data_IF_836595953282
#
_entry.id   IF_836595953282
#
_cell.length_a   1.000
_cell.length_b   1.000
_cell.length_c   1.000
_cell.angle_alpha   90.00
_cell.angle_beta   90.00
_cell.angle_gamma   90.00
#
_symmetry.space_group_name_H-M   'P 1'
#
loop_
_entity.id
_entity.type
_entity.pdbx_description
1 polymer ?
#
# COMPACT_ATOMS: atom_id res chain seq x y z
N UNK A 1 -35.38 29.25 -15.41
CA UNK A 1 -34.43 29.42 -14.55
C UNK A 1 -34.07 27.78 -14.26
N UNK A 2 -32.88 27.13 -15.14
CA UNK A 2 -32.21 26.28 -15.71
C UNK A 2 -31.12 26.06 -14.34
N UNK A 3 -31.40 25.58 -13.14
CA UNK A 3 -30.26 24.56 -12.21
C UNK A 3 -29.27 24.12 -13.42
N UNK A 4 -28.19 24.75 -13.25
CA UNK A 4 -26.66 24.17 -14.43
C UNK A 4 -26.38 23.20 -13.31
N UNK A 5 -26.26 22.17 -13.52
CA UNK A 5 -25.48 21.05 -12.57
C UNK A 5 -24.13 21.23 -12.19
N UNK A 6 -24.55 21.33 -10.71
CA UNK A 6 -22.75 21.57 -10.23
C UNK A 6 -21.84 20.61 -10.63
N UNK A 7 -21.37 21.49 -11.17
CA UNK A 7 -19.37 20.61 -11.76
C UNK A 7 -19.14 19.85 -10.39
N UNK A 8 -18.93 18.86 -10.31
CA UNK A 8 -18.67 17.49 -9.63
C UNK A 8 -16.95 18.29 -9.98
N UNK A 9 -16.40 19.11 -9.17
CA UNK A 9 -15.02 19.29 -9.49
C UNK A 9 -14.16 18.21 -8.52
N UNK A 10 -13.83 17.73 -9.58
CA UNK A 10 -12.94 16.31 -9.43
C UNK A 10 -11.51 17.00 -8.87
N UNK A 11 -11.57 17.39 -7.29
CA UNK A 11 -10.19 17.31 -6.49
C UNK A 11 -9.44 16.61 -6.15
N UNK A 12 -8.33 17.02 -6.08
CA UNK A 12 -7.46 16.14 -5.85
C UNK A 12 -7.40 15.01 -4.84
N UNK A 13 -7.61 13.64 -4.63
CA UNK A 13 -7.47 13.34 -3.24
C UNK A 13 -6.21 13.13 -2.55
N UNK A 14 -6.77 14.02 -1.55
CA UNK A 14 -5.30 14.22 -0.55
C UNK A 14 -5.79 13.30 0.63
N UNK A 15 -4.71 12.48 0.94
CA UNK A 15 -4.75 11.80 2.17
C UNK A 15 -3.05 12.26 3.06
N UNK A 16 -3.34 12.12 4.19
CA UNK A 16 -1.95 13.15 4.94
C UNK A 16 -1.61 14.69 4.11
N UNK A 17 -0.21 14.14 3.78
CA UNK A 17 0.63 15.51 3.25
C UNK A 17 0.68 14.83 1.74
N UNK A 18 -0.21 14.18 1.46
CA UNK A 18 -0.01 13.95 -0.38
C UNK A 18 -1.27 14.02 -1.28
N UNK A 19 -1.51 14.23 -2.45
CA UNK A 19 -2.26 14.48 -3.34
C UNK A 19 -1.78 13.93 -4.33
N UNK A 20 -3.49 12.90 -4.80
CA UNK A 20 -3.13 11.90 -5.97
C UNK A 20 -4.58 12.38 -6.72
N UNK A 21 -4.54 12.41 -8.33
CA UNK A 21 -5.68 12.43 -9.24
C UNK A 21 -6.03 11.51 -9.21
N UNK A 22 -5.78 9.79 -8.89
CA UNK A 22 -6.69 8.56 -8.75
C UNK A 22 -7.05 8.42 -7.67
N UNK A 23 -7.89 8.13 -7.38
CA UNK A 23 -8.80 7.82 -6.46
C UNK A 23 -9.31 5.88 -6.26
N UNK A 24 -7.89 5.20 -7.29
CA UNK A 24 -7.59 4.14 -7.17
C UNK A 24 -6.52 3.47 -6.70
N UNK A 25 -6.66 2.42 -5.89
CA UNK A 25 -5.40 2.18 -5.26
C UNK A 25 -5.24 0.69 -5.65
N UNK A 26 -4.19 -0.02 -6.06
CA UNK A 26 -4.10 -1.34 -6.62
C UNK A 26 -2.96 -2.08 -6.11
N UNK A 27 -3.10 -3.65 -5.98
CA UNK A 27 -2.18 -3.87 -5.18
C UNK A 27 -1.50 -5.08 -6.54
N UNK A 28 -0.19 -5.51 -6.12
CA UNK A 28 0.48 -5.98 -7.14
C UNK A 28 0.95 -7.89 -6.79
N UNK A 29 -0.27 -8.39 -6.14
CA UNK A 29 -0.69 -9.72 -6.01
C UNK A 29 -1.73 -10.51 -7.33
N UNK A 30 -1.61 -11.56 -7.67
CA UNK A 30 -2.42 -12.42 -8.18
C UNK A 30 -2.16 -12.31 -9.69
N UNK A 31 -1.12 -11.09 -10.20
CA UNK A 31 -1.28 -11.03 -11.78
C UNK A 31 -0.14 -12.48 -12.04
N UNK A 32 -0.58 -13.04 -13.43
CA UNK A 32 0.29 -13.83 -13.68
C UNK A 32 1.68 -13.90 -13.98
N UNK A 33 2.20 -12.41 -14.60
CA UNK A 33 3.33 -12.11 -14.75
C UNK A 33 3.88 -10.61 -14.47
N UNK A 34 4.87 -10.28 -14.06
CA UNK A 34 5.22 -8.97 -13.55
C UNK A 34 4.95 -7.83 -15.53
N UNK A 35 4.91 -8.19 -16.16
CA UNK A 35 5.06 -7.60 -17.58
C UNK A 35 3.15 -6.95 -17.37
N UNK A 36 2.52 -8.57 -17.52
CA UNK A 36 0.87 -8.10 -17.20
C UNK A 36 0.33 -7.30 -15.80
N UNK A 37 1.10 -7.20 -14.98
CA UNK A 37 1.44 -6.26 -13.42
C UNK A 37 1.28 -4.85 -13.90
N UNK A 38 2.33 -4.34 -14.21
CA UNK A 38 2.57 -3.29 -14.97
C UNK A 38 1.51 -2.72 -15.97
N UNK A 39 1.52 -3.52 -16.63
CA UNK A 39 0.45 -2.67 -17.86
C UNK A 39 -1.08 -2.57 -17.56
N UNK A 40 -1.40 -3.33 -16.51
CA UNK A 40 -2.50 -3.56 -15.51
C UNK A 40 -2.42 -2.06 -14.90
N UNK A 41 -1.51 -2.01 -14.27
CA UNK A 41 -1.31 -0.74 -13.05
C UNK A 41 -1.22 0.58 -13.92
N UNK A 42 -0.83 0.65 -15.08
CA UNK A 42 -0.53 1.51 -16.02
C UNK A 42 -2.10 2.26 -17.08
N UNK A 43 -2.57 1.26 -17.17
CA UNK A 43 -3.99 1.26 -17.48
C UNK A 43 -4.96 1.45 -16.75
N UNK A 44 -4.99 1.01 -15.73
CA UNK A 44 -5.92 1.39 -14.65
C UNK A 44 -5.26 2.91 -13.75
N UNK A 45 -4.50 3.40 -14.19
CA UNK A 45 -4.53 5.09 -14.02
C UNK A 45 -4.16 5.62 -12.12
N UNK A 46 -3.75 4.10 -12.07
CA UNK A 46 -3.23 3.98 -10.48
C UNK A 46 -2.02 4.73 -9.81
N UNK A 47 -2.17 5.99 -9.32
CA UNK A 47 -0.99 6.29 -8.73
C UNK A 47 -0.38 5.42 -7.50
N UNK A 48 -1.19 5.31 -6.80
CA UNK A 48 -0.38 4.35 -5.20
C UNK A 48 -0.97 2.39 -5.56
N UNK A 49 0.19 2.22 -5.33
CA UNK A 49 0.59 0.62 -5.62
C UNK A 49 1.02 -0.04 -4.52
N UNK A 50 0.59 -0.57 -3.97
CA UNK A 50 0.55 -1.69 -2.82
C UNK A 50 1.57 -3.30 -2.55
N UNK A 51 2.57 -2.93 -1.83
CA UNK A 51 3.34 -3.77 -2.01
C UNK A 51 3.41 -4.93 -0.75
N UNK A 52 3.50 -6.29 -0.36
CA UNK A 52 3.96 -6.37 0.63
C UNK A 52 5.59 -7.38 0.58
N UNK A 53 5.54 -6.61 2.06
CA UNK A 53 6.66 -6.35 2.94
C UNK A 53 7.71 -7.96 2.76
N UNK A 54 6.57 -8.74 3.58
CA UNK A 54 7.24 -9.91 3.50
C UNK A 54 7.76 -11.26 2.43
N UNK A 55 7.05 -10.78 1.34
CA UNK A 55 7.23 -11.30 -0.10
C UNK A 55 8.50 -10.58 -1.32
N UNK A 56 8.94 -9.57 -0.36
CA UNK A 56 9.73 -9.03 -1.90
C UNK A 56 10.94 -8.58 -1.19
N UNK A 57 11.74 -9.03 -2.81
CA UNK A 57 12.75 -8.80 -2.64
C UNK A 57 13.48 -7.29 -3.12
N UNK A 58 14.23 -6.99 -2.05
CA UNK A 58 14.50 -5.70 -2.00
C UNK A 58 15.94 -4.88 -2.91
N UNK A 59 15.88 -6.22 -3.40
CA UNK A 59 16.95 -5.90 -4.46
C UNK A 59 16.09 -5.63 -5.73
N UNK A 60 16.28 -4.30 -6.33
CA UNK A 60 15.62 -3.90 -7.36
C UNK A 60 16.68 -3.98 -8.60
N UNK A 61 17.35 -4.75 -8.56
CA UNK A 61 18.34 -4.85 -9.94
C UNK A 61 17.84 -6.20 -10.30
N UNK A 62 17.32 -7.08 -9.58
CA UNK A 62 16.84 -8.51 -10.06
C UNK A 62 15.46 -8.10 -10.71
N UNK A 63 15.53 -8.99 -12.02
CA UNK A 63 14.58 -8.99 -13.64
C UNK A 63 13.23 -9.86 -12.33
N UNK A 64 13.50 -10.28 -11.79
CA UNK A 64 12.26 -11.91 -11.48
C UNK A 64 11.49 -11.00 -10.01
N UNK A 65 12.43 -9.70 -9.80
CA UNK A 65 11.95 -8.82 -8.50
C UNK A 65 10.47 -7.99 -8.68
N UNK A 66 9.62 -7.60 -8.04
CA UNK A 66 8.87 -6.49 -8.65
C UNK A 66 9.10 -5.10 -8.41
N UNK A 67 9.83 -4.86 -7.71
CA UNK A 67 10.23 -3.48 -7.18
C UNK A 67 11.54 -3.14 -8.74
N UNK A 68 11.94 -4.11 -9.44
CA UNK A 68 12.54 -3.72 -10.52
C UNK A 68 11.81 -3.10 -11.84
N UNK A 69 10.49 -3.72 -11.31
CA UNK A 69 9.29 -3.74 -12.61
C UNK A 69 8.67 -2.26 -12.08
N UNK A 70 8.64 -2.03 -10.61
CA UNK A 70 7.94 -0.55 -10.30
C UNK A 70 8.80 0.68 -10.01
N UNK A 71 8.92 1.44 -10.88
CA UNK A 71 9.52 3.03 -10.77
C UNK A 71 8.82 3.34 -10.01
N UNK A 72 9.70 4.15 -8.47
CA UNK A 72 9.30 4.80 -7.93
C UNK A 72 9.12 6.52 -7.91
N UNK A 73 9.90 6.52 -8.76
CA UNK A 73 9.60 7.90 -10.32
C UNK A 73 8.01 7.84 -10.66
N UNK A 74 7.48 6.46 -10.95
CA UNK A 74 5.80 6.43 -11.52
C UNK A 74 5.15 5.88 -10.56
N UNK A 75 4.95 5.46 -9.89
CA UNK A 75 4.25 4.95 -8.41
C UNK A 75 4.25 5.44 -7.23
N UNK A 76 3.51 5.68 -6.17
CA UNK A 76 3.92 5.59 -4.53
C UNK A 76 3.53 4.22 -4.54
N UNK A 77 4.43 4.01 -3.89
CA UNK A 77 4.40 2.49 -3.35
C UNK A 77 4.16 2.50 -1.98
N UNK A 78 3.11 1.74 -1.17
CA UNK A 78 2.98 1.59 -0.29
C UNK A 78 3.23 0.14 0.03
N UNK A 79 4.07 -0.30 1.37
CA UNK A 79 4.15 -0.94 1.96
C UNK A 79 3.05 -1.32 2.41
N UNK A 80 3.02 -3.00 2.55
CA UNK A 80 1.31 -3.47 3.49
C UNK A 80 2.15 -4.37 5.00
N UNK A 81 1.83 -4.81 5.08
CA UNK A 81 1.83 -6.19 6.70
C UNK A 81 0.86 -7.34 6.28
N UNK A 82 0.61 -7.35 5.12
CA UNK A 82 0.35 -8.26 3.97
C UNK A 82 0.66 -9.85 4.68
N UNK A 83 0.08 -10.90 5.55
CA UNK A 83 0.62 -12.28 6.07
C UNK A 83 0.74 -12.23 7.48
N UNK A 84 0.87 -11.03 8.39
CA UNK A 84 0.93 -11.05 9.42
C UNK A 84 -0.07 -11.59 10.00
N UNK A 85 -0.04 -12.19 11.29
CA UNK A 85 -1.08 -12.13 12.47
C UNK A 85 -1.05 -11.98 13.64
N UNK A 86 0.08 -11.35 14.10
CA UNK A 86 0.10 -10.58 14.92
C UNK A 86 0.58 -9.36 15.09
N UNK A 87 0.02 -8.52 16.19
CA UNK A 87 0.45 -7.09 16.08
C UNK A 87 2.17 -6.68 15.84
N UNK A 88 2.78 -7.43 16.76
CA UNK A 88 4.38 -7.68 16.95
C UNK A 88 4.75 -8.00 15.48
N UNK A 89 4.24 -8.63 15.04
CA UNK A 89 4.61 -9.15 13.85
C UNK A 89 4.52 -7.89 12.25
N UNK A 90 3.36 -7.26 12.55
CA UNK A 90 3.25 -6.54 11.68
C UNK A 90 3.66 -5.23 11.64
N UNK A 91 4.06 -4.19 13.38
CA UNK A 91 5.30 -3.33 14.06
C UNK A 91 6.67 -3.83 13.64
N UNK A 92 6.73 -5.75 13.29
CA UNK A 92 8.60 -5.51 12.60
C UNK A 92 8.41 -5.64 11.20
N UNK A 93 7.77 -6.26 10.45
CA UNK A 93 7.42 -5.80 9.16
C UNK A 93 7.69 -4.21 8.55
N UNK A 94 6.80 -3.34 9.38
CA UNK A 94 6.95 -1.96 9.08
C UNK A 94 7.65 -1.70 9.30
N UNK A 95 8.71 -1.68 10.48
CA UNK A 95 10.16 -1.44 10.74
C UNK A 95 10.73 -1.98 9.81
N UNK A 96 10.66 -3.16 8.86
CA UNK A 96 11.68 -3.63 7.95
C UNK A 96 11.66 -2.74 6.69
N UNK A 97 10.09 -2.32 6.44
CA UNK A 97 9.62 -1.42 5.36
C UNK A 97 10.44 -0.04 5.06
N UNK A 98 10.50 0.35 6.50
CA UNK A 98 11.24 1.46 6.58
C UNK A 98 12.59 1.32 6.69
N UNK A 99 13.43 0.43 6.99
CA UNK A 99 14.42 -0.15 7.34
C UNK A 99 15.61 -0.06 5.53
N UNK A 100 14.12 -0.87 4.89
CA UNK A 100 14.42 -0.81 3.00
C UNK A 100 14.26 0.39 2.39
N UNK A 101 14.16 1.17 3.04
CA UNK A 101 14.08 2.91 2.05
C UNK A 101 12.53 3.19 1.65
N UNK A 102 11.58 2.16 1.92
CA UNK A 102 10.26 2.55 1.72
C UNK A 102 9.86 3.83 2.57
N UNK A 103 9.08 5.00 2.43
CA UNK A 103 8.69 6.11 3.14
C UNK A 103 7.70 5.12 4.17
N UNK A 104 7.45 6.18 5.22
CA UNK A 104 6.84 5.95 6.29
C UNK A 104 4.97 6.15 6.29
N UNK A 105 4.62 5.75 5.08
CA UNK A 105 3.31 5.34 4.71
C UNK A 105 3.10 3.66 5.15
N UNK A 106 2.06 3.20 5.40
CA UNK A 106 2.27 1.78 5.79
C UNK A 106 0.66 1.61 5.86
N UNK A 107 0.42 0.73 4.69
CA UNK A 107 -0.99 0.04 4.67
C UNK A 107 -1.16 -1.41 6.14
N UNK A 108 -1.92 -0.80 6.91
CA UNK A 108 -1.42 -1.78 8.14
C UNK A 108 -2.74 -3.29 8.14
N UNK A 109 -2.22 -4.29 7.92
CA UNK A 109 -2.92 -5.79 7.75
C UNK A 109 -2.35 -5.96 9.13
N UNK A 110 -3.38 -6.95 9.62
CA UNK A 110 -3.04 -7.75 11.16
C UNK A 110 -4.02 -9.02 10.97
N UNK A 111 -4.10 -10.14 10.54
CA UNK A 111 -4.94 -11.03 9.94
C UNK A 111 -5.29 -11.84 11.00
N UNK A 112 -6.67 -11.76 11.53
CA UNK A 112 -7.22 -12.92 12.57
C UNK A 112 -7.03 -14.46 12.03
N UNK A 113 -7.21 -14.82 10.87
CA UNK A 113 -7.13 -16.05 10.56
C UNK A 113 -7.29 -16.12 8.92
N UNK A 114 -6.47 -17.65 8.62
CA UNK A 114 -5.72 -17.60 7.20
C UNK A 114 -6.96 -18.32 6.56
N UNK A 115 -8.44 -18.60 6.82
CA UNK A 115 -9.55 -18.60 5.70
C UNK A 115 -10.36 -17.62 5.19
N UNK A 116 -10.55 -16.96 5.96
CA UNK A 116 -11.38 -15.66 6.04
C UNK A 116 -10.36 -14.28 5.68
N UNK A 117 -9.43 -14.42 5.75
CA UNK A 117 -8.64 -13.36 6.42
C UNK A 117 -8.97 -12.07 6.42
N UNK A 118 -10.29 -12.39 7.48
CA UNK A 118 -10.91 -10.67 8.23
C UNK A 118 -9.38 -10.29 8.91
N UNK A 119 -9.82 -8.77 9.50
CA UNK A 119 -8.60 -8.79 10.24
C UNK A 119 -8.86 -8.72 11.68
N UNK A 120 -7.78 -8.94 12.29
CA UNK A 120 -7.67 -8.86 13.76
C UNK A 120 -7.72 -7.49 14.65
N UNK A 121 -9.58 -6.93 14.34
CA UNK A 121 -9.19 -5.77 15.31
C UNK A 121 -8.46 -5.15 16.47
N UNK A 122 -8.47 -6.07 16.77
CA UNK A 122 -7.28 -5.71 18.55
C UNK A 122 -6.12 -5.47 18.26
N UNK A 123 -5.47 -6.17 17.51
CA UNK A 123 -4.38 -6.25 17.12
C UNK A 123 -3.75 -5.52 16.27
N UNK A 124 -4.61 -5.04 15.65
CA UNK A 124 -4.84 -3.94 14.23
C UNK A 124 -4.71 -2.44 14.76
N UNK A 125 -5.61 -2.53 16.52
CA UNK A 125 -5.36 -1.18 16.79
C UNK A 125 -4.29 -1.19 17.80
N UNK A 126 -3.71 -1.88 18.15
CA UNK A 126 -2.30 -2.07 18.88
C UNK A 126 -1.17 -1.91 17.92
N UNK A 127 -0.99 -2.49 17.08
CA UNK A 127 0.01 -2.06 16.36
C UNK A 127 -0.12 -0.57 15.78
N UNK A 128 -0.96 -0.56 15.31
CA UNK A 128 -1.69 1.06 14.61
C UNK A 128 -1.14 2.34 15.88
N UNK A 129 -1.70 1.68 17.18
CA UNK A 129 -0.77 2.84 18.11
C UNK A 129 0.76 3.01 18.60
N UNK A 130 1.48 1.90 18.11
CA UNK A 130 2.98 1.93 18.20
C UNK A 130 3.64 2.62 16.99
N UNK A 131 2.49 2.13 15.43
CA UNK A 131 3.06 2.40 14.49
C UNK A 131 2.96 4.41 14.33
N UNK A 132 2.26 4.63 14.68
CA UNK A 132 1.72 5.90 14.66
C UNK A 132 2.55 7.20 15.78
N UNK A 133 3.03 6.62 17.11
CA UNK A 133 3.64 7.03 18.23
C UNK A 133 5.36 7.09 17.21
N UNK A 134 5.75 6.00 16.40
CA UNK A 134 6.94 5.72 15.35
C UNK A 134 6.94 6.79 14.42
N UNK A 135 6.03 7.49 14.23
CA UNK A 135 5.65 8.36 13.40
C UNK A 135 5.44 7.62 11.79
N UNK A 136 4.59 6.49 11.91
CA UNK A 136 3.84 6.21 10.56
C UNK A 136 2.80 6.89 9.88
N UNK A 137 2.16 7.15 8.61
CA UNK A 137 1.45 7.35 8.26
C UNK A 137 0.27 6.14 8.15
N UNK A 138 -0.18 5.32 8.98
CA UNK A 138 -0.75 4.26 8.85
C UNK A 138 -2.46 4.34 8.40
N UNK A 139 -2.52 3.48 7.28
CA UNK A 139 -3.78 3.10 6.55
C UNK A 139 -4.01 1.79 6.82
N UNK A 140 -5.41 1.84 7.60
CA UNK A 140 -5.85 0.03 8.43
C UNK A 140 -6.93 -0.01 7.75
#
# INVERSE_FOLDING_TARGET
MATTPDETLDTPFRIADREFGSRLIVGTGKYADNETMVRAIRASGAEMVTVAVRRIDLDRTKEEGILYHLDPEEFFLLANTAGCYTAEDAIRYARLARAAGFNEWLKLEVIGDQQTLLPDTEATLEAARVLVDEGFTVMA
#
